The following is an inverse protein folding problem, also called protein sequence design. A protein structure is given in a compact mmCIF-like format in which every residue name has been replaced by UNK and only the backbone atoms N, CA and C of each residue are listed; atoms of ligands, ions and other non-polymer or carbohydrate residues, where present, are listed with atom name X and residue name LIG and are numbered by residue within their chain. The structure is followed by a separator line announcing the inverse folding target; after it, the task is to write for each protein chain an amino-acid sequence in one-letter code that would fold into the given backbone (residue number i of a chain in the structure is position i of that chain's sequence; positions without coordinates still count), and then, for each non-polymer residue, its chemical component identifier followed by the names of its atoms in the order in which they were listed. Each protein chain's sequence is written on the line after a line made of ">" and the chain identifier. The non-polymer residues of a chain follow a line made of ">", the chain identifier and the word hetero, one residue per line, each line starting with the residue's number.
data_IF_055611995730
#
_entry.id   IF_055611995730
#
_cell.length_a   1.000
_cell.length_b   1.000
_cell.length_c   1.000
_cell.angle_alpha   90.00
_cell.angle_beta   90.00
_cell.angle_gamma   90.00
#
_symmetry.space_group_name_H-M   'P 1'
#
loop_
_entity.id
_entity.type
_entity.pdbx_description
1 polymer ?
#
# COMPACT_ATOMS: atom_id res chain seq x y z
N UNK A 1 29.52 34.06 43.48
CA UNK A 1 30.91 33.79 42.61
C UNK A 1 31.11 32.72 42.38
N UNK A 2 30.97 31.99 41.09
CA UNK A 2 30.53 32.13 40.15
C UNK A 2 29.12 31.63 39.58
N UNK A 3 28.41 31.76 38.58
CA UNK A 3 27.25 30.79 38.51
C UNK A 3 27.61 30.43 36.80
N UNK A 4 27.50 29.06 36.32
CA UNK A 4 27.53 28.39 35.30
C UNK A 4 25.80 27.91 35.06
N UNK A 5 25.30 27.95 33.55
CA UNK A 5 23.81 27.62 33.31
C UNK A 5 24.44 25.75 33.08
N UNK A 6 23.35 25.11 33.64
CA UNK A 6 23.62 24.04 33.26
C UNK A 6 22.06 24.28 32.06
N UNK A 7 22.51 23.97 30.76
CA UNK A 7 21.44 24.16 29.71
C UNK A 7 20.87 22.42 29.47
N UNK A 8 19.78 22.41 29.38
CA UNK A 8 18.58 21.59 28.39
C UNK A 8 19.29 20.16 28.08
N UNK A 9 18.59 19.25 28.77
CA UNK A 9 19.09 17.80 28.35
C UNK A 9 18.16 16.99 26.76
N UNK A 10 19.07 16.32 26.66
CA UNK A 10 18.72 16.56 24.98
C UNK A 10 17.43 15.15 24.28
N UNK A 11 16.88 15.36 24.05
CA UNK A 11 15.51 14.68 23.69
C UNK A 11 15.48 13.42 23.14
N UNK A 12 16.27 12.38 23.41
CA UNK A 12 15.67 10.98 22.90
C UNK A 12 14.40 10.84 23.38
N UNK A 13 13.97 10.07 21.95
CA UNK A 13 12.55 9.45 22.33
C UNK A 13 12.03 8.44 22.92
N UNK A 14 12.68 8.30 24.13
CA UNK A 14 12.64 6.72 25.09
C UNK A 14 11.18 5.79 24.74
N UNK A 15 11.14 5.06 23.76
CA UNK A 15 9.99 4.05 23.96
C UNK A 15 10.27 3.21 25.29
N UNK A 16 9.88 3.92 26.79
CA UNK A 16 9.86 2.92 28.20
C UNK A 16 8.52 2.65 28.70
N UNK A 17 7.77 1.42 28.74
CA UNK A 17 6.90 1.26 29.38
C UNK A 17 6.78 1.50 30.55
N UNK A 18 5.79 3.10 30.69
CA UNK A 18 5.81 3.67 32.24
C UNK A 18 4.13 3.14 31.96
N UNK A 19 3.59 1.88 33.20
CA UNK A 19 2.61 1.79 33.32
C UNK A 19 1.95 2.86 34.80
N UNK A 20 1.06 3.73 33.86
CA UNK A 20 0.20 4.58 34.84
C UNK A 20 -1.09 5.16 33.71
N UNK A 21 -2.36 5.36 34.18
CA UNK A 21 -3.45 5.04 33.91
C UNK A 21 -3.71 6.47 32.49
N UNK A 22 -3.73 6.24 31.39
CA UNK A 22 -4.22 7.03 30.27
C UNK A 22 -4.25 6.35 29.33
N UNK A 23 -5.60 6.31 29.14
CA UNK A 23 -5.75 6.19 27.43
C UNK A 23 -4.96 6.78 26.12
N UNK A 24 -4.27 6.55 25.83
CA UNK A 24 -3.76 7.22 24.55
C UNK A 24 -3.75 6.02 23.54
N UNK A 25 -4.87 6.46 22.72
CA UNK A 25 -4.98 5.80 21.55
C UNK A 25 -4.10 4.87 20.83
N UNK A 26 -3.70 4.16 20.66
CA UNK A 26 -2.57 3.65 19.61
C UNK A 26 -3.01 4.07 18.29
N UNK A 27 -1.86 4.42 17.51
CA UNK A 27 -1.89 4.80 16.05
C UNK A 27 -2.07 3.29 15.28
N UNK A 28 -3.17 3.12 14.79
CA UNK A 28 -3.69 1.98 14.25
C UNK A 28 -3.10 2.17 12.37
N UNK A 29 -1.50 1.57 12.36
CA UNK A 29 -0.69 1.56 11.26
C UNK A 29 -1.74 0.57 10.51
N UNK A 30 -2.67 0.78 9.57
CA UNK A 30 -3.86 -0.44 8.72
C UNK A 30 -3.76 -0.22 7.58
N UNK A 31 -2.98 0.20 6.45
CA UNK A 31 -2.80 0.04 5.22
C UNK A 31 -2.74 -1.08 4.33
N UNK A 32 -3.77 -1.91 3.56
CA UNK A 32 -3.37 -2.32 2.52
C UNK A 32 -2.41 -1.93 1.43
N UNK A 33 -1.88 -2.90 0.80
CA UNK A 33 -1.26 -2.77 -0.60
C UNK A 33 -2.19 -2.55 -1.51
N UNK A 34 -3.47 -3.41 -1.79
CA UNK A 34 -4.77 -3.34 -2.53
C UNK A 34 -5.43 -2.19 -2.49
N UNK A 35 -5.17 -1.56 -1.42
CA UNK A 35 -5.74 -0.53 -1.01
C UNK A 35 -5.52 0.63 -0.43
N UNK A 36 -3.93 0.54 -0.25
CA UNK A 36 -3.22 2.31 -0.59
C UNK A 36 -3.54 3.34 -1.38
N UNK A 37 -4.17 3.13 -2.70
CA UNK A 37 -4.18 3.66 -3.88
C UNK A 37 -5.76 4.78 -3.46
N UNK A 38 -5.89 4.98 -2.65
CA UNK A 38 -7.56 6.12 -2.32
C UNK A 38 -7.50 7.17 -1.21
N UNK A 39 -6.58 7.49 -0.99
CA UNK A 39 -6.52 8.47 0.35
C UNK A 39 -7.02 10.00 0.01
N UNK A 40 -8.21 10.68 0.28
CA UNK A 40 -8.38 12.35 1.15
C UNK A 40 -8.84 13.13 -0.15
N UNK A 41 -10.14 14.20 0.81
CA UNK A 41 -10.30 15.26 0.21
C UNK A 41 -9.94 16.76 1.31
N UNK A 42 -10.58 18.05 0.65
CA UNK A 42 -11.45 18.32 -0.18
C UNK A 42 -11.61 20.30 -0.35
N UNK A 43 -12.13 20.79 -1.69
CA UNK A 43 -12.88 20.79 -2.90
C UNK A 43 -13.83 21.83 -2.54
N UNK A 44 -13.42 22.49 -4.25
CA UNK A 44 -14.51 23.52 -4.90
C UNK A 44 -14.28 23.72 -6.33
N UNK A 45 -15.59 23.87 -6.75
CA UNK A 45 -15.79 24.68 -8.16
C UNK A 45 -17.00 24.13 -9.15
N UNK A 46 -17.95 24.72 -8.95
CA UNK A 46 -19.24 24.04 -9.33
C UNK A 46 -19.38 24.24 -11.60
N UNK A 47 -18.22 24.42 -12.33
CA UNK A 47 -18.15 25.06 -13.58
C UNK A 47 -18.12 23.79 -14.12
N UNK A 48 -17.21 22.71 -14.00
CA UNK A 48 -16.89 21.72 -14.79
C UNK A 48 -17.28 20.36 -14.21
N UNK A 49 -18.82 20.04 -13.94
CA UNK A 49 -19.19 18.92 -13.50
C UNK A 49 -19.45 18.14 -15.16
N UNK A 50 -19.89 19.26 -16.16
CA UNK A 50 -20.28 18.48 -17.33
C UNK A 50 -19.04 18.02 -17.89
N UNK A 51 -17.77 18.13 -18.47
CA UNK A 51 -16.71 16.95 -18.43
C UNK A 51 -16.51 15.86 -17.85
N UNK A 52 -17.36 16.01 -16.31
CA UNK A 52 -17.19 14.79 -15.95
C UNK A 52 -17.88 13.21 -16.17
N UNK A 53 -19.44 13.41 -16.55
CA UNK A 53 -20.38 13.26 -16.90
C UNK A 53 -20.08 12.20 -17.95
N UNK A 54 -19.48 13.05 -18.68
CA UNK A 54 -18.76 12.21 -20.26
C UNK A 54 -17.80 11.26 -20.57
N UNK A 55 -17.35 10.77 -19.81
CA UNK A 55 -16.19 10.27 -19.35
C UNK A 55 -16.92 8.70 -19.54
N UNK A 56 -16.91 7.78 -20.41
CA UNK A 56 -17.41 6.29 -20.61
C UNK A 56 -17.19 5.43 -19.46
N UNK A 57 -15.95 5.44 -18.73
CA UNK A 57 -15.50 4.40 -17.48
C UNK A 57 -16.92 4.78 -16.36
N UNK A 58 -17.02 6.35 -16.21
CA UNK A 58 -17.81 6.53 -15.04
C UNK A 58 -19.79 5.98 -15.13
N UNK A 59 -19.86 5.70 -16.51
CA UNK A 59 -21.09 4.42 -16.86
C UNK A 59 -21.16 3.62 -16.21
N UNK A 60 -19.65 2.85 -16.09
CA UNK A 60 -19.58 1.09 -15.58
C UNK A 60 -19.39 1.11 -14.15
N UNK A 61 -18.03 1.77 -13.75
CA UNK A 61 -17.96 2.59 -12.36
C UNK A 61 -19.02 2.47 -11.74
N UNK A 62 -19.66 3.60 -11.62
CA UNK A 62 -20.94 4.14 -11.13
C UNK A 62 -21.91 2.67 -10.70
N UNK A 63 -21.76 1.38 -11.06
CA UNK A 63 -22.54 0.49 -11.12
C UNK A 63 -21.35 -1.09 -10.95
N UNK A 64 -19.89 -0.78 -10.53
CA UNK A 64 -19.25 -1.60 -10.44
C UNK A 64 -19.12 -3.07 -11.83
N UNK A 65 -19.40 -1.94 -12.67
CA UNK A 65 -19.31 -2.95 -14.49
C UNK A 65 -18.10 -3.02 -14.74
N UNK A 66 -17.03 -3.56 -13.74
CA UNK A 66 -15.27 -3.39 -14.16
C UNK A 66 -15.12 -4.45 -15.20
N UNK A 67 -15.67 -5.78 -15.20
CA UNK A 67 -15.30 -7.08 -16.43
C UNK A 67 -16.09 -6.62 -17.59
N UNK A 68 -16.95 -5.30 -17.94
CA UNK A 68 -17.74 -4.79 -18.85
C UNK A 68 -16.82 -3.42 -19.17
N UNK A 69 -16.51 -3.05 -18.49
CA UNK A 69 -15.52 -1.51 -19.26
C UNK A 69 -13.94 -2.21 -19.63
N UNK A 70 -13.69 -3.10 -18.53
CA UNK A 70 -12.21 -3.94 -19.24
C UNK A 70 -12.49 -4.38 -21.07
N UNK A 71 -13.70 -5.15 -21.26
CA UNK A 71 -13.83 -5.29 -22.88
C UNK A 71 -13.99 -4.39 -23.59
N UNK A 72 -14.82 -3.26 -23.00
CA UNK A 72 -14.73 -1.61 -24.07
C UNK A 72 -13.26 -1.26 -24.08
N UNK A 73 -12.50 -1.23 -22.88
CA UNK A 73 -11.10 -0.54 -23.41
C UNK A 73 -10.55 -1.51 -24.37
N UNK A 74 -10.46 -2.97 -23.93
CA UNK A 74 -9.43 -3.47 -24.89
C UNK A 74 -10.25 -3.77 -25.91
N UNK A 75 -11.53 -3.90 -26.64
CA UNK A 75 -11.92 -3.08 -27.96
C UNK A 75 -11.43 -1.71 -28.30
N UNK A 76 -11.29 -1.02 -27.53
CA UNK A 76 -10.77 0.44 -27.94
C UNK A 76 -9.75 0.36 -28.24
N UNK A 77 -8.49 -0.09 -27.43
CA UNK A 77 -7.29 -0.42 -27.46
C UNK A 77 -6.71 -1.23 -29.27
N UNK A 78 -7.81 -1.97 -29.17
CA UNK A 78 -7.93 -2.90 -30.46
C UNK A 78 -8.15 -2.35 -31.95
N UNK A 79 -8.87 -1.07 -32.10
CA UNK A 79 -9.51 -0.20 -32.86
C UNK A 79 -7.65 0.66 -33.08
N UNK A 80 -7.14 1.38 -31.89
CA UNK A 80 -6.58 2.24 -32.01
C UNK A 80 -5.33 2.09 -31.41
N UNK A 81 -4.76 1.28 -31.78
CA UNK A 81 -3.70 0.43 -30.80
C UNK A 81 -2.11 1.44 -30.76
N UNK A 82 -2.17 2.44 -31.24
CA UNK A 82 -0.66 3.75 -30.72
C UNK A 82 -1.91 4.34 -29.91
N UNK A 83 -3.09 4.84 -29.73
CA UNK A 83 -4.19 5.94 -29.07
C UNK A 83 -3.30 6.14 -27.30
N UNK A 84 -3.31 7.16 -27.08
CA UNK A 84 -2.64 7.27 -25.95
C UNK A 84 -3.74 7.21 -24.45
N UNK A 85 -4.79 7.97 -24.62
CA UNK A 85 -5.91 8.12 -24.46
C UNK A 85 -6.54 6.54 -23.98
N UNK A 86 -7.18 5.82 -25.18
CA UNK A 86 -7.02 4.11 -25.01
C UNK A 86 -6.91 3.64 -24.09
N UNK A 87 -5.06 3.96 -24.28
CA UNK A 87 -4.05 2.91 -23.37
C UNK A 87 -4.36 3.54 -22.15
N UNK A 88 -4.52 5.17 -21.98
CA UNK A 88 -4.44 5.24 -20.01
C UNK A 88 -5.89 4.41 -19.72
N UNK A 89 -7.00 4.84 -20.10
CA UNK A 89 -7.94 3.94 -19.76
C UNK A 89 -7.96 2.83 -19.75
N UNK A 90 -7.33 1.44 -20.45
CA UNK A 90 -7.33 0.26 -20.26
C UNK A 90 -6.26 0.08 -19.15
N UNK A 91 -4.99 0.72 -18.77
CA UNK A 91 -4.15 0.76 -18.10
C UNK A 91 -4.93 0.91 -16.57
N UNK A 92 -5.69 1.55 -16.58
CA UNK A 92 -6.56 2.10 -15.29
C UNK A 92 -7.38 0.64 -14.68
N UNK A 93 -8.44 0.92 -16.16
CA UNK A 93 -9.42 -0.40 -16.22
C UNK A 93 -8.76 -1.91 -15.58
N UNK A 94 -7.68 -2.22 -16.15
CA UNK A 94 -7.09 -3.55 -15.68
C UNK A 94 -6.79 -3.27 -14.03
N UNK A 95 -5.99 -2.44 -13.76
CA UNK A 95 -5.90 -2.12 -12.38
C UNK A 95 -6.89 -2.40 -11.31
N UNK A 96 -8.36 -1.78 -11.89
CA UNK A 96 -9.25 -1.92 -11.50
C UNK A 96 -9.81 -3.18 -11.16
N UNK A 97 -9.59 -3.75 -12.12
CA UNK A 97 -10.39 -5.10 -12.57
C UNK A 97 -9.43 -6.24 -11.54
N UNK A 98 -7.98 -5.77 -12.03
CA UNK A 98 -6.87 -6.59 -10.84
C UNK A 98 -7.86 -6.93 -9.25
N UNK A 99 -8.05 -5.46 -8.58
CA UNK A 99 -8.06 -5.09 -7.49
C UNK A 99 -9.76 -5.79 -6.76
N UNK A 100 -10.89 -5.66 -8.42
CA UNK A 100 -11.83 -6.47 -8.44
C UNK A 100 -11.54 -7.55 -7.51
N UNK A 101 -10.99 -8.46 -8.99
CA UNK A 101 -10.81 -9.90 -8.48
C UNK A 101 -10.41 -10.50 -7.45
N UNK A 102 -9.53 -10.02 -7.24
CA UNK A 102 -9.06 -10.27 -6.10
C UNK A 102 -9.75 -9.88 -4.63
N UNK A 103 -10.20 -9.09 -4.35
CA UNK A 103 -11.29 -8.94 -3.93
C UNK A 103 -12.32 -9.88 -3.33
N UNK A 104 -13.06 -10.15 -4.52
CA UNK A 104 -13.95 -11.18 -4.37
C UNK A 104 -13.59 -12.66 -3.77
N UNK A 105 -12.30 -13.29 -4.81
CA UNK A 105 -11.55 -14.35 -4.17
C UNK A 105 -11.40 -14.23 -2.70
N UNK A 106 -10.74 -13.62 -2.18
CA UNK A 106 -11.12 -12.84 -0.36
C UNK A 106 -12.33 -13.11 -0.12
N UNK A 107 -13.49 -12.86 -0.46
CA UNK A 107 -14.66 -12.43 -0.26
C UNK A 107 -15.19 -14.17 -0.17
N UNK A 108 -15.10 -14.94 -1.25
CA UNK A 108 -15.33 -16.06 -1.84
C UNK A 108 -14.64 -16.91 -0.41
N UNK A 109 -13.72 -17.08 0.08
CA UNK A 109 -12.91 -17.59 1.01
C UNK A 109 -13.34 -17.02 2.61
N UNK A 110 -14.06 -16.30 2.37
CA UNK A 110 -14.77 -15.47 3.97
C UNK A 110 -13.62 -14.69 4.43
N UNK A 111 -13.20 -13.46 4.08
CA UNK A 111 -11.81 -13.14 4.37
C UNK A 111 -12.50 -12.44 6.11
N UNK A 112 -12.56 -12.75 7.15
CA UNK A 112 -13.02 -11.74 8.30
C UNK A 112 -12.60 -10.56 8.78
N UNK A 113 -13.53 -9.67 9.01
CA UNK A 113 -13.36 -7.93 9.41
C UNK A 113 -12.50 -8.85 11.06
N UNK A 114 -11.74 -7.67 11.08
CA UNK A 114 -10.11 -7.83 11.60
C UNK A 114 -10.85 -7.60 13.61
N UNK A 115 -10.45 -8.44 13.94
CA UNK A 115 -10.33 -8.19 15.34
C UNK A 115 -8.99 -7.45 15.70
N UNK A 116 -9.35 -6.07 17.04
CA UNK A 116 -8.39 -5.39 17.04
C UNK A 116 -6.83 -5.59 17.23
N UNK A 117 -7.00 -6.84 17.80
CA UNK A 117 -5.62 -7.23 18.55
C UNK A 117 -5.15 -8.38 18.40
N UNK A 118 -4.95 -8.36 16.58
CA UNK A 118 -4.36 -9.18 15.56
C UNK A 118 -3.57 -8.68 14.78
N UNK A 119 -2.53 -9.03 14.52
CA UNK A 119 -1.45 -8.50 13.31
C UNK A 119 -1.69 -9.03 12.09
N UNK A 120 -2.68 -8.08 11.16
CA UNK A 120 -2.92 -8.78 9.76
C UNK A 120 -1.96 -8.54 9.15
N UNK A 121 -1.39 -8.65 8.09
CA UNK A 121 -0.48 -8.68 6.88
C UNK A 121 -1.25 -7.48 6.43
N UNK A 122 -0.40 -6.49 5.66
CA UNK A 122 -0.95 -5.36 5.06
C UNK A 122 -2.17 -5.47 3.61
N UNK A 123 -1.56 -6.35 3.19
CA UNK A 123 -2.53 -7.33 2.23
C UNK A 123 -3.70 -7.64 2.30
N UNK A 124 -4.02 -7.91 3.34
CA UNK A 124 -5.53 -8.72 3.74
C UNK A 124 -6.23 -7.97 4.30
N UNK A 125 -5.89 -6.00 4.18
CA UNK A 125 -7.47 -5.12 4.58
C UNK A 125 -7.83 -4.71 3.80
N UNK A 126 -8.34 -5.37 2.58
CA UNK A 126 -10.22 -4.59 1.91
C UNK A 126 -10.65 -5.15 2.58
N UNK A 127 -11.93 -3.89 2.72
CA UNK A 127 -12.90 -3.68 3.39
C UNK A 127 -14.11 -4.56 3.36
N UNK A 128 -13.81 -6.13 3.18
CA UNK A 128 -15.04 -6.65 2.41
C UNK A 128 -16.08 -6.47 3.65
N UNK A 129 -17.62 -7.14 3.17
CA UNK A 129 -18.53 -7.63 3.86
C UNK A 129 -18.20 -9.40 4.26
N UNK A 130 -18.96 -9.52 5.43
CA UNK A 130 -18.62 -10.74 6.25
C UNK A 130 -19.83 -11.72 5.14
N UNK A 131 -18.68 -13.01 4.64
CA UNK A 131 -19.37 -13.45 3.24
C UNK A 131 -20.64 -14.57 4.36
N UNK A 132 -21.55 -14.82 4.46
CA UNK A 132 -22.49 -15.84 4.87
C UNK A 132 -22.45 -16.86 4.67
N UNK A 133 -22.36 -17.38 3.54
CA UNK A 133 -22.03 -18.80 2.92
C UNK A 133 -20.34 -18.98 2.40
N UNK A 134 -19.58 -18.72 2.96
CA UNK A 134 -17.78 -18.57 2.57
C UNK A 134 -17.83 -20.37 2.26
N UNK A 135 -16.95 -20.05 0.81
CA UNK A 135 -16.41 -21.68 0.64
C UNK A 135 -15.20 -21.61 1.33
N UNK A 136 -14.73 -23.33 1.08
CA UNK A 136 -13.70 -23.77 2.03
C UNK A 136 -12.09 -22.46 1.39
N UNK A 137 -11.49 -22.21 2.68
CA UNK A 137 -10.57 -21.20 1.89
C UNK A 137 -9.05 -22.17 1.77
N UNK A 138 -7.96 -22.02 1.79
CA UNK A 138 -7.19 -22.99 1.54
C UNK A 138 -5.79 -22.42 0.95
N UNK A 139 -4.37 -22.55 1.66
CA UNK A 139 -3.45 -21.98 1.34
C UNK A 139 -3.20 -22.25 -0.31
N UNK A 140 -3.89 -23.34 -1.17
CA UNK A 140 -2.98 -23.32 -2.46
C UNK A 140 -4.29 -22.34 -3.29
N UNK A 141 -5.52 -21.90 -2.26
CA UNK A 141 -6.32 -20.76 -2.74
C UNK A 141 -5.70 -19.65 -3.02
N UNK A 142 -5.21 -19.18 -1.69
CA UNK A 142 -4.83 -17.73 -1.52
C UNK A 142 -3.91 -17.69 -2.12
N UNK A 143 -2.76 -18.86 -2.63
CA UNK A 143 -1.74 -18.56 -3.32
C UNK A 143 -1.79 -18.44 -4.85
N UNK A 144 -2.98 -19.24 -4.92
CA UNK A 144 -3.35 -18.92 -6.50
C UNK A 144 -4.01 -17.20 -7.12
N UNK A 145 -5.28 -17.16 -5.44
CA UNK A 145 -5.36 -15.39 -5.65
C UNK A 145 -4.49 -14.09 -6.11
N UNK A 146 -3.05 -14.64 -4.96
CA UNK A 146 -2.19 -13.66 -5.14
C UNK A 146 -1.03 -13.96 -6.69
N UNK A 147 -0.99 -14.94 -7.16
CA UNK A 147 -0.45 -15.23 -8.85
C UNK A 147 -1.29 -14.67 -9.55
N UNK A 148 -3.13 -14.59 -9.25
CA UNK A 148 -3.64 -13.72 -10.29
C UNK A 148 -3.66 -12.54 -10.38
N UNK A 149 -3.63 -11.77 -9.19
CA UNK A 149 -3.17 -10.55 -9.01
C UNK A 149 -1.80 -10.02 -9.69
N UNK A 150 -0.99 -10.64 -9.33
CA UNK A 150 0.90 -10.38 -9.81
C UNK A 150 0.49 -10.44 -10.98
N UNK A 151 -0.03 -11.05 -12.15
CA UNK A 151 -0.37 -11.44 -13.53
C UNK A 151 -1.10 -10.35 -14.25
N UNK A 152 -2.02 -10.12 -13.25
CA UNK A 152 -3.31 -8.75 -13.83
C UNK A 152 -2.21 -7.46 -13.60
N UNK A 153 -1.84 -7.15 -12.25
CA UNK A 153 -0.76 -6.04 -12.08
C UNK A 153 0.09 -6.05 -13.06
N UNK A 154 0.99 -6.91 -13.31
CA UNK A 154 1.96 -6.60 -14.74
C UNK A 154 1.27 -6.40 -16.00
N UNK A 155 0.09 -6.71 -16.05
CA UNK A 155 -0.79 -6.47 -17.29
C UNK A 155 -0.69 -4.83 -17.28
N UNK A 156 -1.65 -4.66 -16.27
CA UNK A 156 -1.57 -2.97 -16.26
C UNK A 156 -0.30 -2.08 -15.89
N UNK A 157 1.01 -2.59 -15.99
CA UNK A 157 1.82 -1.88 -15.53
C UNK A 157 2.76 -1.71 -17.19
N UNK A 158 2.53 -3.05 -17.48
CA UNK A 158 2.98 -2.88 -19.08
C UNK A 158 2.09 -2.08 -19.80
N UNK A 159 0.99 -2.03 -19.87
CA UNK A 159 -0.02 -1.08 -20.36
C UNK A 159 0.05 0.42 -20.19
N UNK A 160 0.03 0.70 -18.78
CA UNK A 160 0.61 1.90 -18.17
C UNK A 160 1.76 2.30 -18.75
N UNK A 161 2.94 1.40 -18.54
CA UNK A 161 4.47 2.38 -19.08
C UNK A 161 4.05 2.77 -20.34
N UNK A 162 3.75 2.59 -21.48
CA UNK A 162 3.42 3.17 -22.83
C UNK A 162 3.02 4.48 -23.09
N UNK A 163 2.18 4.78 -21.69
CA UNK A 163 1.32 6.21 -21.55
C UNK A 163 2.36 7.42 -21.44
N UNK A 164 2.91 7.73 -22.43
CA UNK A 164 3.98 9.14 -22.30
C UNK A 164 3.40 10.65 -23.09
N UNK A 165 2.10 10.41 -23.51
CA UNK A 165 1.27 11.51 -23.87
C UNK A 165 1.16 12.82 -22.45
N UNK A 166 1.59 13.92 -22.59
CA UNK A 166 1.27 14.85 -20.91
C UNK A 166 -0.60 15.22 -21.31
N UNK A 167 -1.20 15.27 -22.61
CA UNK A 167 -2.57 15.38 -23.06
C UNK A 167 -3.70 14.89 -22.56
N UNK A 168 -3.02 13.00 -22.29
CA UNK A 168 -4.13 12.32 -21.55
C UNK A 168 -5.05 12.96 -20.49
N UNK A 169 -6.15 12.20 -20.49
CA UNK A 169 -7.24 13.07 -19.31
C UNK A 169 -8.04 11.82 -19.06
N UNK A 170 -8.43 11.52 -17.82
CA UNK A 170 -9.42 10.37 -17.37
C UNK A 170 -10.48 11.49 -16.62
N UNK A 171 -11.49 11.93 -16.62
CA UNK A 171 -12.14 12.66 -15.73
C UNK A 171 -13.24 11.99 -15.03
N UNK A 172 -12.89 10.95 -13.64
CA UNK A 172 -13.63 10.22 -13.19
C UNK A 172 -14.61 10.99 -12.20
N UNK A 173 -15.83 10.53 -11.79
CA UNK A 173 -16.59 10.76 -10.56
C UNK A 173 -16.15 9.83 -9.68
N UNK A 174 -14.92 9.99 -8.87
CA UNK A 174 -14.58 9.42 -8.09
C UNK A 174 -15.82 9.10 -6.71
N UNK A 175 -16.11 10.36 -6.82
CA UNK A 175 -17.75 9.81 -5.26
C UNK A 175 -18.50 8.77 -5.41
N UNK A 176 -18.40 8.37 -6.70
CA UNK A 176 -19.83 7.75 -7.34
C UNK A 176 -19.35 5.66 -7.55
N UNK A 177 -17.69 5.85 -7.92
CA UNK A 177 -16.91 4.73 -8.58
C UNK A 177 -17.40 3.61 -7.51
N UNK A 178 -17.67 2.28 -7.96
CA UNK A 178 -17.72 0.93 -7.07
C UNK A 178 -17.07 -0.10 -7.69
N UNK A 179 -16.59 -0.94 -6.79
CA UNK A 179 -15.97 -2.18 -6.93
C UNK A 179 -16.92 -3.38 -6.44
N UNK A 180 -17.04 -4.34 -7.49
CA UNK A 180 -17.94 -5.68 -7.32
C UNK A 180 -16.99 -6.43 -6.20
N UNK A 181 -16.88 -6.02 -4.91
CA UNK A 181 -15.52 -7.10 -4.12
C UNK A 181 -16.18 -8.20 -3.69
N UNK A 182 -17.78 -7.82 -3.07
CA UNK A 182 -18.26 -9.11 -3.03
C UNK A 182 -18.92 -10.35 -4.25
N UNK A 183 -18.78 -9.51 -5.32
CA UNK A 183 -19.47 -10.11 -6.61
C UNK A 183 -20.64 -10.76 -6.94
N UNK A 184 -21.94 -9.57 -6.04
CA UNK A 184 -23.62 -10.13 -6.33
C UNK A 184 -24.08 -9.22 -7.54
N UNK A 185 -22.90 -8.28 -8.31
CA UNK A 185 -23.33 -7.37 -9.53
C UNK A 185 -23.58 -6.42 -9.30
N UNK A 186 -22.99 -5.72 -7.84
CA UNK A 186 -24.19 -4.42 -7.98
C UNK A 186 -23.15 -3.53 -6.89
N UNK A 187 -23.13 -2.14 -7.58
CA UNK A 187 -22.51 -1.52 -6.38
C UNK A 187 -23.34 -0.94 -5.36
N UNK A 188 -22.89 -1.54 -3.87
CA UNK A 188 -23.52 -1.66 -2.87
C UNK A 188 -22.99 -0.14 -2.41
N UNK A 189 -23.19 0.43 -1.08
CA UNK A 189 -22.42 1.95 -0.84
C UNK A 189 -21.36 1.56 0.05
N UNK A 190 -20.82 0.74 0.63
CA UNK A 190 -19.89 0.08 1.48
C UNK A 190 -18.44 -0.44 -0.02
N UNK A 191 -19.67 -0.63 -0.51
CA UNK A 191 -18.03 -1.20 -2.04
C UNK A 191 -17.58 0.22 -2.55
N UNK A 192 -18.58 1.50 -2.76
CA UNK A 192 -18.23 2.24 -2.97
C UNK A 192 -16.49 2.61 -3.21
N UNK A 193 -15.93 3.56 -3.56
CA UNK A 193 -14.41 3.58 -3.64
C UNK A 193 -14.33 4.49 -2.18
N UNK A 194 -15.04 5.62 -2.12
CA UNK A 194 -14.90 6.75 -1.09
C UNK A 194 -15.01 6.04 0.47
N UNK A 195 -16.25 4.70 0.15
CA UNK A 195 -16.10 4.01 1.68
C UNK A 195 -15.16 3.33 2.33
N UNK A 196 -14.51 2.52 0.58
CA UNK A 196 -13.28 1.53 0.66
C UNK A 196 -12.30 2.05 1.29
N UNK A 197 -12.13 3.19 0.29
CA UNK A 197 -11.12 4.54 1.20
C UNK A 197 -11.05 4.68 2.99
N UNK A 198 -12.25 5.23 3.53
CA UNK A 198 -12.22 5.76 4.60
C UNK A 198 -11.89 4.49 5.49
N UNK A 199 -12.57 3.06 5.20
CA UNK A 199 -12.01 2.18 6.13
C UNK A 199 -10.90 1.66 6.01
N UNK A 200 -9.83 1.90 4.98
CA UNK A 200 -8.55 1.65 4.89
C UNK A 200 -7.42 2.94 5.75
N UNK A 201 -7.92 4.15 4.97
CA UNK A 201 -7.04 5.32 5.64
C UNK A 201 -6.93 6.07 6.83
N UNK A 202 -8.26 5.42 7.87
CA UNK A 202 -9.05 5.61 8.82
C UNK A 202 -9.01 7.18 9.27
N UNK A 203 -9.50 7.67 7.96
CA UNK A 203 -10.12 9.05 7.73
C UNK A 203 -11.86 9.13 8.54
N UNK A 204 -11.56 9.79 8.77
CA UNK A 204 -12.49 9.90 9.98
C UNK A 204 -13.57 11.23 9.84
N UNK A 205 -13.17 12.50 9.27
CA UNK A 205 -13.88 13.48 8.88
C UNK A 205 -14.84 13.47 7.71
N UNK A 206 -16.03 14.02 8.24
CA UNK A 206 -17.77 13.52 7.53
C UNK A 206 -17.25 14.36 6.59
N UNK A 207 -16.24 14.31 5.09
CA UNK A 207 -16.76 14.98 4.07
C UNK A 207 -17.37 14.56 3.19
N UNK A 208 -18.59 15.71 2.55
CA UNK A 208 -18.64 14.49 1.69
C UNK A 208 -17.89 14.55 0.28
N UNK A 209 -17.79 13.15 -0.17
CA UNK A 209 -16.80 12.73 -0.88
C UNK A 209 -17.41 12.43 -2.76
N UNK A 210 -19.27 12.29 -2.41
CA UNK A 210 -19.93 12.02 -3.46
C UNK A 210 -20.07 12.76 -4.18
N UNK A 211 -19.89 14.41 -4.09
CA UNK A 211 -19.84 15.29 -5.11
C UNK A 211 -18.48 15.30 -6.46
N UNK A 212 -17.37 14.26 -5.85
CA UNK A 212 -15.95 14.45 -6.46
C UNK A 212 -15.98 14.24 -7.81
N UNK A 213 -15.32 14.63 -8.45
CA UNK A 213 -14.69 14.60 -10.03
C UNK A 213 -13.28 15.07 -9.66
N UNK A 214 -12.62 14.17 -9.89
CA UNK A 214 -11.42 14.27 -10.36
C UNK A 214 -10.64 13.62 -11.90
N UNK A 215 -9.47 14.25 -12.26
CA UNK A 215 -8.73 14.10 -13.95
C UNK A 215 -7.97 13.83 -13.13
N UNK A 216 -7.70 11.87 -13.81
CA UNK A 216 -6.07 11.39 -13.62
C UNK A 216 -5.29 12.26 -14.94
N UNK A 217 -4.27 12.00 -15.24
CA UNK A 217 -3.39 12.91 -16.41
C UNK A 217 -2.04 11.74 -16.19
N UNK A 218 -1.16 11.93 -16.76
CA UNK A 218 -0.11 11.91 -16.80
C UNK A 218 1.09 11.68 -15.86
N UNK A 219 0.95 12.61 -14.92
CA UNK A 219 1.23 12.51 -13.58
C UNK A 219 0.80 11.44 -12.94
N UNK A 220 -0.71 11.02 -12.64
CA UNK A 220 -1.21 10.05 -12.01
C UNK A 220 -1.72 8.49 -12.90
N UNK A 221 -0.74 8.36 -14.26
CA UNK A 221 -0.46 7.52 -14.80
C UNK A 221 0.93 6.74 -14.10
N UNK A 222 2.03 7.68 -13.85
CA UNK A 222 3.35 7.26 -13.53
C UNK A 222 2.90 6.76 -11.86
N UNK A 223 2.02 7.70 -11.48
CA UNK A 223 1.72 6.86 -9.69
C UNK A 223 1.18 5.95 -9.57
N UNK A 224 0.13 5.73 -10.69
CA UNK A 224 -0.67 4.40 -10.55
C UNK A 224 0.78 2.93 -10.43
N UNK A 225 1.50 3.30 -11.48
CA UNK A 225 2.81 2.54 -12.05
C UNK A 225 3.26 2.40 -10.71
N UNK A 226 3.80 3.46 -9.90
CA UNK A 226 4.37 3.04 -8.55
C UNK A 226 3.42 2.00 -7.60
N UNK A 227 2.16 2.02 -7.56
CA UNK A 227 1.48 0.97 -6.79
C UNK A 227 1.21 -0.10 -7.61
N UNK A 228 1.26 -0.16 -8.69
CA UNK A 228 1.28 -1.77 -9.07
C UNK A 228 2.60 -2.39 -8.84
N UNK A 229 3.91 -1.58 -8.60
CA UNK A 229 4.90 -2.18 -8.70
C UNK A 229 5.14 -2.85 -6.71
N UNK A 230 4.49 -1.73 -5.99
CA UNK A 230 4.48 -2.11 -4.78
C UNK A 230 3.35 -2.83 -3.98
N UNK A 231 2.48 -3.44 -4.70
CA UNK A 231 1.66 -4.52 -4.98
C UNK A 231 2.01 -5.52 -5.75
N UNK A 232 3.06 -5.86 -7.39
CA UNK A 232 3.74 -6.63 -6.93
C UNK A 232 4.98 -7.24 -6.00
N UNK A 233 5.72 -6.21 -5.59
CA UNK A 233 6.36 -6.94 -4.48
C UNK A 233 6.17 -7.14 -3.36
N UNK A 234 5.22 -6.57 -3.03
CA UNK A 234 4.19 -7.43 -1.85
C UNK A 234 3.92 -8.80 -2.29
N UNK A 235 3.49 -8.94 -4.03
CA UNK A 235 2.75 -10.26 -3.65
C UNK A 235 4.05 -11.44 -4.06
N UNK A 236 5.72 -10.91 -5.22
CA UNK A 236 6.63 -11.70 -4.95
C UNK A 236 7.02 -11.87 -3.52
N UNK A 237 7.17 -11.05 -2.76
CA UNK A 237 7.76 -11.60 -1.18
C UNK A 237 6.77 -12.42 -0.79
N UNK A 238 5.63 -12.61 -1.06
CA UNK A 238 4.39 -13.58 -0.24
C UNK A 238 4.15 -15.04 -1.29
N UNK A 239 4.66 -15.19 -2.20
CA UNK A 239 4.90 -16.05 -3.44
C UNK A 239 6.16 -16.75 -3.15
N UNK A 240 7.43 -16.19 -2.62
CA UNK A 240 8.85 -16.91 -2.59
C UNK A 240 8.80 -17.59 -1.43
N UNK A 241 8.23 -17.95 -0.43
CA UNK A 241 7.83 -18.78 1.13
C UNK A 241 6.34 -19.62 1.19
N UNK A 242 6.62 -20.34 1.70
CA UNK A 242 5.54 -21.56 1.46
C UNK A 242 4.65 -21.21 3.03
N UNK A 243 3.85 -20.59 3.11
CA UNK A 243 3.01 -20.23 4.02
C UNK A 243 2.39 -21.13 4.53
N UNK A 244 1.94 -22.62 3.83
CA UNK A 244 1.46 -23.31 3.89
C UNK A 244 1.00 -24.27 5.39
N UNK A 245 1.68 -24.49 6.58
CA UNK A 245 1.90 -24.52 7.74
C UNK A 245 1.02 -23.84 8.76
N UNK A 246 1.60 -21.86 8.05
CA UNK A 246 1.03 -20.96 8.67
C UNK A 246 -0.58 -20.69 8.68
N UNK A 247 -1.02 -20.84 7.61
CA UNK A 247 -1.93 -21.10 6.67
C UNK A 247 -3.09 -22.18 7.54
N UNK A 248 -2.50 -23.06 7.46
CA UNK A 248 -3.22 -24.39 8.14
C UNK A 248 -3.49 -24.53 9.58
N UNK A 249 -2.49 -24.06 10.14
CA UNK A 249 -2.77 -23.32 11.56
C UNK A 249 -3.30 -22.39 12.02
N UNK A 250 -3.62 -21.75 11.27
CA UNK A 250 -4.59 -20.40 11.31
C UNK A 250 -5.62 -19.72 10.63
N UNK A 251 -5.87 -19.93 9.38
CA UNK A 251 -7.06 -19.64 8.27
C UNK A 251 -8.24 -19.76 8.86
N UNK A 252 -8.47 -20.09 9.54
CA UNK A 252 -10.46 -20.01 10.62
C UNK A 252 -9.95 -18.69 11.19
N UNK A 253 -8.85 -18.01 11.68
CA UNK A 253 -8.84 -16.40 12.09
C UNK A 253 -8.85 -15.68 11.28
N UNK A 254 -8.31 -15.90 9.99
CA UNK A 254 -8.60 -14.56 8.73
C UNK A 254 -9.23 -15.22 8.15
N UNK A 255 -10.27 -16.19 7.84
CA UNK A 255 -11.41 -16.81 6.85
C UNK A 255 -12.58 -17.56 7.67
N UNK A 256 -13.31 -17.40 7.62
CA UNK A 256 -14.42 -17.55 7.79
C UNK A 256 -14.66 -19.54 7.06
N UNK A 257 -14.11 -19.25 5.83
CA UNK A 257 -14.40 -20.62 5.64
C UNK A 257 -13.05 -21.85 5.52
N UNK A 258 -12.21 -21.05 6.38
CA UNK A 258 -10.74 -21.97 6.99
C UNK A 258 -10.83 -23.03 8.03
N UNK A 259 -10.09 -23.74 7.36
CA UNK A 259 -10.26 -24.86 8.35
C UNK A 259 -9.64 -24.39 10.05
N UNK A 260 -11.09 -25.11 10.78
CA UNK A 260 -11.43 -24.88 11.82
C UNK A 260 -10.44 -25.76 12.89
N UNK A 261 -9.79 -25.38 13.60
CA UNK A 261 -9.13 -25.92 14.82
C UNK A 261 -9.88 -26.70 15.64
N UNK A 262 -9.65 -27.48 16.72
CA UNK A 262 -10.43 -28.25 17.91
C UNK A 262 -10.78 -27.12 19.09
N UNK A 263 -11.78 -26.53 18.76
CA UNK A 263 -12.55 -25.32 19.97
C UNK A 263 -12.44 -26.18 21.48
N UNK A 264 -11.06 -25.83 22.29
CA UNK A 264 -10.98 -26.30 23.52
C UNK A 264 -11.31 -24.91 24.70
N UNK A 265 -11.19 -24.74 25.95
CA UNK A 265 -11.17 -24.09 26.69
C UNK A 265 -10.04 -23.24 26.66
N UNK A 266 -10.20 -21.91 27.47
CA UNK A 266 -9.34 -19.99 27.15
C UNK A 266 -8.11 -20.89 27.00
N UNK A 267 -7.23 -22.13 27.62
CA UNK A 267 -5.86 -22.69 27.02
C UNK A 267 -5.51 -22.81 26.05
N UNK A 268 -6.69 -23.59 25.71
CA UNK A 268 -6.75 -24.05 23.72
C UNK A 268 -7.00 -22.77 22.74
N UNK A 269 -7.73 -21.24 23.59
CA UNK A 269 -7.60 -20.54 22.66
C UNK A 269 -6.34 -19.58 22.56
N UNK A 270 -5.58 -20.07 23.89
CA UNK A 270 -3.64 -18.86 24.03
C UNK A 270 -3.42 -20.09 23.36
N UNK A 271 -3.34 -21.72 23.67
CA UNK A 271 -2.17 -22.15 22.62
C UNK A 271 -1.98 -22.19 21.24
N UNK A 272 -3.60 -21.85 20.64
CA UNK A 272 -3.85 -21.77 19.24
C UNK A 272 -3.11 -20.46 18.77
N UNK A 273 -3.43 -19.14 19.63
CA UNK A 273 -2.30 -18.01 18.96
C UNK A 273 -0.97 -18.17 19.53
N UNK A 274 -0.36 -19.12 20.38
CA UNK A 274 0.77 -18.95 20.75
C UNK A 274 1.32 -19.99 19.55
N UNK A 275 0.83 -20.64 18.93
CA UNK A 275 0.75 -21.84 18.13
C UNK A 275 1.09 -20.93 16.70
N UNK A 276 0.16 -20.26 16.25
CA UNK A 276 0.38 -19.48 14.80
C UNK A 276 1.51 -18.82 14.99
N UNK A 277 1.82 -17.73 16.45
CA UNK A 277 2.87 -17.15 16.86
C UNK A 277 4.39 -17.92 16.49
N UNK A 278 3.93 -19.49 16.88
CA UNK A 278 5.53 -20.56 16.33
C UNK A 278 5.56 -21.02 15.63
N UNK A 279 4.46 -20.94 14.68
CA UNK A 279 4.74 -21.30 12.88
C UNK A 279 4.40 -20.56 12.06
N UNK A 280 5.31 -19.06 12.35
CA UNK A 280 5.39 -18.38 11.38
C UNK A 280 6.54 -18.30 10.76
N UNK A 281 7.23 -19.79 10.23
CA UNK A 281 7.99 -20.35 9.74
C UNK A 281 7.25 -20.54 8.38
N UNK A 282 8.16 -20.48 7.17
CA UNK A 282 7.66 -20.30 6.16
C UNK A 282 8.88 -20.54 5.18
N UNK A 283 9.01 -21.89 4.57
CA UNK A 283 10.35 -22.27 3.49
C UNK A 283 10.41 -21.46 2.22
N UNK A 284 11.64 -21.42 1.93
CA UNK A 284 12.04 -20.39 0.59
C UNK A 284 11.49 -21.90 -0.65
N UNK A 285 10.50 -21.08 -1.29
CA UNK A 285 10.62 -22.16 -2.83
C UNK A 285 10.92 -21.11 -3.88
N UNK A 286 10.45 -20.34 -4.01
CA UNK A 286 10.76 -19.55 -4.97
C UNK A 286 11.93 -18.08 -5.29
N UNK A 287 12.98 -18.57 -4.68
CA UNK A 287 13.85 -17.19 -4.38
C UNK A 287 14.34 -16.43 -5.12
N UNK A 288 14.37 -16.36 -6.68
CA UNK A 288 14.54 -15.31 -7.47
C UNK A 288 13.09 -14.40 -7.44
N UNK A 289 11.97 -14.05 -6.65
CA UNK A 289 10.94 -13.38 -6.53
C UNK A 289 11.64 -12.51 -5.51
N UNK A 290 12.61 -12.69 -4.76
CA UNK A 290 13.03 -11.77 -3.73
C UNK A 290 13.81 -10.80 -4.19
N UNK A 291 14.77 -10.84 -5.52
CA UNK A 291 15.48 -10.05 -6.23
C UNK A 291 14.17 -9.43 -7.17
N UNK A 292 13.38 -9.99 -7.59
CA UNK A 292 11.79 -9.37 -8.38
C UNK A 292 11.11 -8.35 -7.41
N UNK A 293 10.72 -8.41 -6.46
CA UNK A 293 10.77 -7.59 -5.31
C UNK A 293 11.56 -6.68 -5.11
N UNK A 294 12.48 -6.69 -4.96
CA UNK A 294 13.77 -5.47 -5.02
C UNK A 294 13.69 -4.89 -6.31
N UNK A 295 13.60 -5.40 -7.29
CA UNK A 295 13.51 -4.31 -8.36
C UNK A 295 12.22 -3.95 -8.62
N UNK A 296 11.16 -4.33 -8.17
CA UNK A 296 9.41 -4.12 -7.93
C UNK A 296 9.81 -2.78 -7.36
N UNK A 297 10.57 -2.72 -5.91
CA UNK A 297 10.57 -1.42 -4.95
C UNK A 297 11.18 -0.53 -5.58
N UNK A 298 12.82 -0.73 -6.33
CA UNK A 298 13.35 0.27 -6.67
C UNK A 298 12.21 0.87 -7.94
N UNK A 299 11.64 0.02 -8.89
CA UNK A 299 11.04 0.84 -9.43
C UNK A 299 9.98 1.98 -9.18
N UNK A 300 9.21 1.49 -7.95
CA UNK A 300 8.27 2.20 -7.16
C UNK A 300 9.19 3.66 -6.90
N UNK A 301 10.11 3.70 -6.45
CA UNK A 301 10.57 4.83 -5.65
C UNK A 301 11.25 5.93 -6.81
N UNK A 302 11.79 5.10 -8.21
CA UNK A 302 12.37 5.92 -9.57
C UNK A 302 10.55 6.69 -10.08
N UNK A 303 9.49 5.38 -9.90
CA UNK A 303 8.66 6.09 -10.20
C UNK A 303 7.70 7.61 -9.50
N UNK A 304 8.06 7.40 -8.18
CA UNK A 304 7.73 8.62 -7.17
C UNK A 304 8.46 9.53 -7.44
N UNK A 305 9.67 9.61 -8.21
CA UNK A 305 10.56 10.60 -8.39
C UNK A 305 10.56 11.40 -9.76
N UNK A 306 9.35 10.30 -10.30
CA UNK A 306 9.30 10.78 -12.34
C UNK A 306 7.45 11.46 -12.00
N UNK A 307 6.95 11.00 -11.15
CA UNK A 307 5.95 11.57 -10.73
C UNK A 307 5.49 13.58 -10.34
N UNK A 308 6.50 13.59 -9.31
CA UNK A 308 6.85 14.85 -9.37
C UNK A 308 7.41 15.32 -10.29
N UNK A 309 8.08 15.22 -11.15
CA UNK A 309 8.48 15.88 -11.97
C UNK A 309 7.61 16.36 -13.04
N UNK A 310 6.50 15.56 -13.07
CA UNK A 310 5.78 15.58 -13.85
C UNK A 310 4.65 16.64 -13.10
N UNK A 311 4.34 16.78 -12.40
CA UNK A 311 3.42 17.88 -11.19
C UNK A 311 4.07 18.90 -11.02
N UNK A 312 5.61 18.84 -11.26
CA UNK A 312 6.30 20.26 -11.23
C UNK A 312 6.50 21.21 -13.10
N UNK A 313 5.90 20.06 -13.89
CA UNK A 313 5.80 20.42 -15.16
C UNK A 313 4.55 21.02 -15.85
N UNK A 314 3.53 20.55 -14.81
CA UNK A 314 1.69 20.78 -15.45
C UNK A 314 2.19 22.43 -14.89
N UNK A 315 1.16 22.83 -15.86
CA UNK A 315 0.41 24.34 -15.99
C UNK A 315 -0.77 24.92 -15.45
N UNK A 316 -1.96 24.05 -15.31
CA UNK A 316 -3.12 24.60 -14.99
C UNK A 316 -3.23 23.86 -13.94
N UNK A 317 -4.41 23.75 -13.07
CA UNK A 317 -4.46 23.45 -11.40
C UNK A 317 -6.44 22.80 -11.81
N UNK A 318 -7.00 21.83 -12.62
CA UNK A 318 -7.70 21.36 -13.05
C UNK A 318 -8.04 20.08 -12.52
N UNK A 319 -8.92 20.18 -10.99
CA UNK A 319 -9.21 18.71 -10.45
C UNK A 319 -7.60 17.16 -10.21
N UNK A 320 -6.95 17.60 -9.39
CA UNK A 320 -5.48 17.19 -10.04
C UNK A 320 -5.16 15.81 -8.53
N UNK A 321 -5.08 14.97 -8.98
CA UNK A 321 -4.95 13.60 -8.13
C UNK A 321 -3.87 13.92 -6.85
N UNK A 322 -2.92 14.74 -7.31
CA UNK A 322 -2.14 14.83 -6.56
C UNK A 322 -1.13 16.50 -6.72
N UNK A 323 -2.27 17.30 -6.57
CA UNK A 323 -1.75 18.37 -6.96
C UNK A 323 -0.21 19.00 -5.99
N UNK A 324 0.61 19.58 -6.72
CA UNK A 324 1.62 20.53 -6.38
C UNK A 324 1.57 21.73 -5.65
N UNK A 325 3.09 22.35 -5.13
CA UNK A 325 3.40 23.56 -4.94
C UNK A 325 2.31 24.84 -5.38
N UNK A 326 1.28 24.66 -6.55
CA UNK A 326 0.88 26.16 -7.13
C UNK A 326 -0.47 25.50 -7.42
N UNK A 327 -0.64 24.59 -7.25
CA UNK A 327 -2.41 23.85 -7.90
C UNK A 327 -2.82 24.14 -6.12
N UNK A 328 -4.48 23.77 -6.79
CA UNK A 328 -5.18 23.99 -5.43
C UNK A 328 -5.68 22.36 -5.15
N UNK A 329 -5.52 22.35 -3.86
CA UNK A 329 -5.44 20.94 -3.24
C UNK A 329 -7.02 20.67 -3.56
N UNK A 330 -8.10 20.22 -4.58
CA UNK A 330 -9.11 19.98 -4.85
C UNK A 330 -9.46 18.71 -3.16
N UNK A 331 -8.35 17.89 -3.70
CA UNK A 331 -8.21 16.99 -2.74
C UNK A 331 -6.78 16.11 -2.19
N UNK A 332 -6.57 15.52 -1.33
CA UNK A 332 -5.80 15.01 -1.22
C UNK A 332 -4.66 16.04 0.20
N UNK A 333 -3.06 14.85 0.15
CA UNK A 333 -2.86 15.87 1.34
C UNK A 333 -2.54 17.33 1.57
N UNK A 334 -3.40 18.26 1.70
CA UNK A 334 -3.16 19.69 1.57
C UNK A 334 -2.04 20.48 2.20
N UNK A 335 -1.93 21.18 1.41
CA UNK A 335 -0.87 22.17 1.78
C UNK A 335 0.77 21.23 1.50
N UNK A 336 0.91 20.87 0.01
CA UNK A 336 2.37 20.50 -0.50
C UNK A 336 3.01 22.12 -0.83
N UNK A 337 4.50 21.80 -0.58
CA UNK A 337 4.98 22.82 -0.70
C UNK A 337 6.15 22.25 -1.79
N UNK A 338 7.37 23.31 -1.77
CA UNK A 338 8.56 22.80 -2.81
C UNK A 338 9.66 21.51 -1.63
N UNK A 339 9.69 22.43 -0.77
CA UNK A 339 10.37 22.21 0.12
C UNK A 339 10.18 20.43 1.22
N UNK A 340 9.22 19.73 0.57
CA UNK A 340 8.37 18.97 1.01
C UNK A 340 8.72 17.83 -0.38
N UNK A 341 8.59 18.36 -1.24
CA UNK A 341 9.06 17.70 -2.30
C UNK A 341 10.65 17.65 -2.47
N UNK A 342 11.41 18.33 -2.02
CA UNK A 342 12.83 18.01 -1.83
C UNK A 342 13.05 17.61 -1.24
N UNK A 343 12.41 17.01 0.48
CA UNK A 343 13.05 16.47 1.36
C UNK A 343 12.30 14.60 0.68
N UNK A 344 11.32 14.96 0.21
CA UNK A 344 10.93 13.10 -0.01
C UNK A 344 11.56 12.57 -1.39
N UNK A 345 12.25 13.97 -2.58
CA UNK A 345 13.09 13.07 -3.23
C UNK A 345 14.22 12.73 -2.57
N UNK A 346 14.86 13.57 -1.46
CA UNK A 346 15.91 12.91 -0.83
C UNK A 346 15.76 11.54 -0.40
N UNK A 347 14.69 11.09 0.56
CA UNK A 347 14.12 10.38 0.84
C UNK A 347 13.75 8.77 0.01
N UNK A 348 13.17 9.44 -1.25
CA UNK A 348 13.56 8.71 -2.56
C UNK A 348 14.66 7.63 -2.64
N UNK A 349 15.54 8.82 -2.36
CA UNK A 349 17.36 8.56 -2.79
C UNK A 349 17.67 7.42 -1.66
N UNK A 350 17.86 7.55 -0.37
CA UNK A 350 18.15 7.26 0.62
C UNK A 350 17.40 5.76 0.83
N UNK A 351 16.40 5.50 0.37
CA UNK A 351 15.70 4.14 0.55
C UNK A 351 16.40 3.22 -1.06
N UNK A 352 16.16 4.19 -2.07
CA UNK A 352 17.07 3.30 -2.80
C UNK A 352 18.47 2.82 -3.00
N UNK A 353 19.13 3.61 -2.33
CA UNK A 353 20.64 3.50 -2.03
C UNK A 353 20.58 1.87 -0.31
N UNK A 354 19.25 2.11 -0.04
CA UNK A 354 19.63 1.18 1.00
C UNK A 354 18.62 -0.03 -0.15
N UNK A 355 18.26 -0.30 -0.81
CA UNK A 355 17.58 -1.23 -1.81
C UNK A 355 19.40 -1.77 -2.29
N UNK A 356 19.76 -0.82 -2.94
CA UNK A 356 21.07 -1.34 -3.25
C UNK A 356 21.79 -1.99 -2.27
N UNK A 357 21.99 -2.11 -1.28
CA UNK A 357 22.82 -2.00 -0.62
C UNK A 357 24.28 -1.19 -0.22
N UNK A 358 24.13 0.01 -0.89
CA UNK A 358 24.98 1.13 -0.37
C UNK A 358 24.68 1.66 1.33
N UNK A 359 23.92 1.71 1.67
CA UNK A 359 23.41 2.17 2.87
C UNK A 359 22.93 0.90 3.85
N UNK A 360 22.84 0.61 5.29
CA UNK A 360 22.07 -0.02 6.20
C UNK A 360 20.88 0.84 6.70
N UNK A 361 19.63 -0.28 7.13
CA UNK A 361 18.87 0.07 8.06
C UNK A 361 19.11 -0.10 9.24
N UNK A 362 18.94 1.07 10.15
CA UNK A 362 19.10 0.68 11.74
C UNK A 362 18.22 -0.40 12.11
N UNK A 363 19.19 -1.05 12.90
CA UNK A 363 18.64 -1.91 13.82
C UNK A 363 18.37 -1.51 15.20
N UNK A 364 17.23 -2.20 16.02
CA UNK A 364 16.84 -1.56 17.39
C UNK A 364 17.86 -2.18 18.30
N UNK A 365 18.90 -3.14 18.26
CA UNK A 365 19.61 -3.63 19.01
C UNK A 365 20.88 -4.00 18.25
N UNK A 366 21.13 -3.21 17.17
CA UNK A 366 22.60 -2.28 17.22
C UNK A 366 23.66 -1.99 18.56
N UNK A 367 24.50 -2.37 18.90
CA UNK A 367 25.35 -2.30 20.49
C UNK A 367 25.59 -0.47 19.82
N UNK A 368 25.05 0.73 20.67
CA UNK A 368 25.15 1.96 20.90
C UNK A 368 26.82 2.53 20.40
N UNK A 369 27.56 1.51 20.98
CA UNK A 369 28.46 2.15 21.38
C UNK A 369 30.12 1.44 20.25
N UNK A 370 29.66 0.51 19.10
CA UNK A 370 30.20 0.09 18.25
C UNK A 370 31.02 1.36 17.28
N UNK A 371 32.40 1.02 17.62
CA UNK A 371 33.35 2.05 16.29
C UNK A 371 32.89 2.20 14.94
N UNK A 372 31.90 1.39 14.73
CA UNK A 372 31.88 1.36 13.32
C UNK A 372 30.07 0.79 13.35
N UNK A 373 29.42 1.95 12.96
CA UNK A 373 27.82 1.47 13.05
C UNK A 373 27.39 0.43 12.12
N UNK A 374 26.31 -0.28 12.83
CA UNK A 374 26.05 -1.78 11.97
C UNK A 374 24.65 -1.49 12.15
N UNK A 375 24.16 -2.39 10.95
CA UNK A 375 22.41 -2.04 10.70
C UNK A 375 22.12 -3.41 9.38
N UNK A 376 21.00 -3.38 9.13
CA UNK A 376 20.48 -4.17 8.01
C UNK A 376 20.71 -4.21 6.76
N UNK A 377 22.03 -5.06 6.25
CA UNK A 377 21.96 -5.00 4.80
C UNK A 377 20.63 -5.81 3.88
N UNK A 378 19.93 -4.71 3.49
CA UNK A 378 18.52 -5.57 2.95
C UNK A 378 19.13 -5.98 1.34
N UNK A 379 20.04 -5.96 0.71
CA UNK A 379 20.32 -6.10 -0.30
C UNK A 379 21.29 -7.73 -0.16
N UNK A 380 21.90 -8.09 1.13
CA UNK A 380 22.11 -9.04 1.45
C UNK A 380 21.09 -10.57 1.61
N UNK A 381 20.27 -10.04 2.25
CA UNK A 381 19.03 -10.95 2.55
C UNK A 381 18.15 -10.92 1.29
N UNK A 382 18.25 -9.97 -0.07
CA UNK A 382 17.73 -10.95 -0.95
C UNK A 382 18.73 -11.65 -1.82
N UNK A 383 19.81 -11.11 -1.75
CA UNK A 383 21.02 -12.00 -2.52
C UNK A 383 21.61 -14.06 -1.33
N UNK A 384 21.05 -13.28 -0.84
CA UNK A 384 21.72 -14.91 0.73
C UNK A 384 19.98 -14.95 1.75
N UNK A 385 19.17 -15.00 1.04
CA UNK A 385 17.88 -15.27 1.63
C UNK A 385 17.82 -16.36 2.59
N UNK A 386 17.61 -16.29 4.22
CA UNK A 386 17.19 -17.78 4.88
C UNK A 386 16.62 -18.65 4.00
N UNK A 387 16.89 -20.35 4.04
CA UNK A 387 15.98 -21.13 4.10
C UNK A 387 14.34 -21.45 4.53
N UNK A 388 14.23 -20.85 5.87
CA UNK A 388 13.13 -20.80 6.35
C UNK A 388 13.03 -18.99 6.96
N UNK A 389 11.55 -18.37 6.37
CA UNK A 389 11.67 -17.37 6.61
C UNK A 389 11.17 -17.51 8.19
N UNK A 390 11.36 -17.44 9.46
CA UNK A 390 10.81 -17.07 10.67
C UNK A 390 10.08 -15.83 11.08
N UNK A 391 8.64 -15.28 10.81
CA UNK A 391 8.24 -14.11 11.03
C UNK A 391 8.58 -13.43 12.85
N UNK A 392 8.62 -14.38 13.52
CA UNK A 392 8.86 -14.41 14.85
C UNK A 392 10.37 -13.46 15.45
N UNK A 393 11.20 -14.62 14.93
CA UNK A 393 12.66 -14.28 15.38
C UNK A 393 12.94 -12.83 14.39
N UNK A 394 12.10 -12.75 13.09
CA UNK A 394 12.42 -11.27 12.87
C UNK A 394 12.23 -9.74 13.29
N UNK A 395 10.82 -10.61 13.97
CA UNK A 395 10.04 -9.52 14.95
C UNK A 395 11.16 -9.03 16.16
N UNK A 396 11.59 -10.36 16.79
CA UNK A 396 12.68 -10.29 17.88
C UNK A 396 13.33 -9.91 17.68
N UNK A 397 14.66 -9.97 16.51
CA UNK A 397 15.40 -9.73 15.96
C UNK A 397 16.54 -10.41 16.06
N UNK A 398 16.35 -11.67 16.18
CA UNK A 398 17.34 -12.75 16.19
C UNK A 398 17.85 -13.17 14.98
N UNK A 399 17.14 -13.39 13.95
CA UNK A 399 16.80 -13.35 12.71
C UNK A 399 17.87 -12.49 11.53
N UNK A 400 17.52 -11.17 12.41
CA UNK A 400 18.02 -10.20 11.45
C UNK A 400 19.89 -9.99 11.62
N UNK A 401 20.46 -11.23 12.48
CA UNK A 401 21.59 -11.12 13.10
C UNK A 401 22.23 -11.00 12.03
N UNK A 402 22.65 -12.17 11.18
CA UNK A 402 22.96 -12.88 9.72
C UNK A 402 23.18 -11.52 8.73
N UNK A 403 22.58 -10.59 8.93
CA UNK A 403 22.25 -9.97 7.98
C UNK A 403 22.66 -8.07 8.38
N UNK A 404 23.00 -8.09 9.86
CA UNK A 404 23.90 -7.37 10.38
C UNK A 404 25.32 -6.38 9.54
N UNK A 405 25.66 -5.73 9.17
CA UNK A 405 27.03 -5.39 8.65
C UNK A 405 27.08 -4.34 9.17
N UNK A 406 28.83 -4.22 8.94
CA UNK A 406 28.67 -2.45 9.10
C UNK A 406 28.57 -1.50 8.12
N UNK A 407 28.46 -0.29 7.82
CA UNK A 407 28.41 0.73 6.82
C UNK A 407 27.30 2.08 6.77
N UNK A 408 27.64 2.81 6.35
CA UNK A 408 26.25 3.75 6.04
C UNK A 408 25.11 3.28 6.82
N UNK A 409 24.57 4.21 7.99
CA UNK A 409 22.96 3.85 8.11
C UNK A 409 22.36 4.63 6.91
N UNK A 410 21.29 4.64 6.57
CA UNK A 410 19.99 5.47 6.50
C UNK A 410 19.71 6.60 7.53
N UNK A 411 19.77 7.81 7.06
CA UNK A 411 19.84 8.58 8.01
C UNK A 411 18.66 9.12 8.59
N UNK A 412 18.10 9.05 10.18
CA UNK A 412 17.02 9.33 10.52
C UNK A 412 17.00 10.81 10.76
N UNK A 413 17.65 11.86 10.26
CA UNK A 413 17.66 13.16 10.04
C UNK A 413 16.72 13.46 8.39
N UNK A 414 16.37 12.16 7.35
CA UNK A 414 15.91 12.10 6.29
C UNK A 414 14.13 12.53 6.47
N UNK A 415 13.83 12.31 7.60
CA UNK A 415 12.47 11.93 8.03
C UNK A 415 12.17 13.27 8.59
N UNK A 416 13.08 14.01 9.64
CA UNK A 416 12.29 15.03 10.63
C UNK A 416 11.91 15.92 9.81
N UNK A 417 12.35 16.70 8.22
CA UNK A 417 11.86 17.93 7.92
C UNK A 417 9.95 17.01 7.48
N UNK A 418 10.30 16.34 7.04
CA UNK A 418 8.50 15.74 6.75
C UNK A 418 7.71 15.12 7.76
N UNK A 419 8.42 14.61 8.84
CA UNK A 419 7.94 14.47 10.27
C UNK A 419 7.10 15.58 10.89
N UNK A 420 7.96 16.85 10.63
CA UNK A 420 7.97 18.12 11.56
C UNK A 420 7.23 19.35 11.11
N UNK A 421 6.51 18.93 9.16
CA UNK A 421 5.85 19.54 8.35
C UNK A 421 4.57 18.77 8.62
N UNK A 422 4.88 17.81 8.66
CA UNK A 422 3.46 16.83 8.35
C UNK A 422 2.71 16.15 9.78
N UNK A 423 3.38 16.40 10.64
CA UNK A 423 3.11 15.38 11.72
C UNK A 423 2.17 14.50 11.76
N UNK A 424 0.79 14.32 12.94
CA UNK A 424 0.02 13.21 12.37
C UNK A 424 -0.77 13.20 11.16
N UNK A 425 -0.14 13.62 10.01
CA UNK A 425 -0.28 13.15 8.87
C UNK A 425 0.43 12.70 8.10
N UNK A 426 2.03 12.40 8.47
CA UNK A 426 2.84 12.09 7.99
C UNK A 426 2.94 10.90 7.55
N UNK A 427 2.37 9.54 8.17
CA UNK A 427 1.98 8.36 7.61
C UNK A 427 1.07 8.28 6.30
N UNK A 428 -0.25 9.32 6.80
CA UNK A 428 -1.00 9.56 5.62
C UNK A 428 -0.50 10.09 3.94
N UNK A 429 0.26 10.87 4.39
CA UNK A 429 1.01 11.60 3.25
C UNK A 429 1.70 10.25 2.37
N UNK A 430 2.87 9.34 3.14
CA UNK A 430 3.77 8.41 2.65
C UNK A 430 2.62 7.75 1.64
N UNK A 431 1.72 7.59 2.49
CA UNK A 431 0.60 6.44 2.04
C UNK A 431 0.03 6.67 0.67
N UNK A 432 0.01 7.95 1.10
CA UNK A 432 -0.35 8.67 -0.61
C UNK A 432 0.97 8.88 -1.95
N UNK A 433 1.87 9.20 -1.45
CA UNK A 433 2.71 9.39 -2.41
C UNK A 433 3.77 8.41 -3.40
N UNK A 434 3.45 6.96 -2.75
CA UNK A 434 4.77 5.96 -2.63
C UNK A 434 5.00 5.59 -1.26
#
# INVERSE_FOLDING_TARGET
>A
MIEQRLSSPVFFGNFQFRLRGRQRRTLGSHGSLAALILLTLASAGNASAQQAADHWLNSYLAKAETANALKVAQAAMIREPDGQQQRFDLGVIQTLTAIEDFGQELYRMGLRKRPANVPSPPWLQLPLPDNPAPERATYARLKAAITKLHGQLEEAEQTLQRVTDPGVAIPLAFGQLALDLNGDGRASSSERLPEVFRNVSGETRNRRLDEVVVRFDLADAIWLRGYCHLALAGCDFMLAWDWSEAFEASGDTFFAGGTKLPQGELLSMMANRFLLIHRLEAPLREPARLESARRHLLSALQLSQQMWKAIEAETDDNREWIAGPKQTHQWGPQGVDQAMIDAWQELMKELEATLEGRKRIPFWRSLPNAPTPVGLNLAKFVKQPPEVFDALQWFQGSAAIEYLEPGELLSPSVWEPLQKRLGDRFGRFVIWVN
#
